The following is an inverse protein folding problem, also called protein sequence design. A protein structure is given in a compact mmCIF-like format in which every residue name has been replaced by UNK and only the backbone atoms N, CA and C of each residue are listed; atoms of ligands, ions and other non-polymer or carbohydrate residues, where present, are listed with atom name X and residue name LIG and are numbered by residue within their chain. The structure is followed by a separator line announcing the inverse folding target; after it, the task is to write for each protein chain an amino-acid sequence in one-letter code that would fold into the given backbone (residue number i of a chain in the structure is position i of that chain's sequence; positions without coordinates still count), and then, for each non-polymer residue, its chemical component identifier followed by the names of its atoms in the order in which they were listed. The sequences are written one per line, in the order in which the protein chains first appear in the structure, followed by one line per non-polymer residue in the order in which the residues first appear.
data_IF_418145549748
#
_entry.id   IF_418145549748
#
_cell.length_a   1.000
_cell.length_b   1.000
_cell.length_c   1.000
_cell.angle_alpha   90.00
_cell.angle_beta   90.00
_cell.angle_gamma   90.00
#
_symmetry.space_group_name_H-M   'P 1'
#
loop_
_entity.id
_entity.type
_entity.pdbx_description
1 polymer ?
#
# COMPACT_ATOMS: atom_id res chain seq x y z
N UNK A 1 -6.05 15.67 14.73
CA UNK A 1 -6.13 14.08 13.36
C UNK A 1 -5.97 12.78 14.26
N UNK A 2 -7.30 12.14 13.82
CA UNK A 2 -7.57 10.81 14.44
C UNK A 2 -6.71 9.82 13.57
N UNK A 3 -5.88 9.04 14.22
CA UNK A 3 -5.65 8.45 13.19
C UNK A 3 -6.22 6.92 13.56
N UNK A 4 -6.80 6.81 12.67
CA UNK A 4 -8.00 5.44 12.69
C UNK A 4 -7.31 4.44 11.99
N UNK A 5 -6.99 3.90 13.32
CA UNK A 5 -6.34 2.10 12.95
C UNK A 5 -7.55 1.19 12.64
N UNK A 6 -7.70 0.83 11.59
CA UNK A 6 -8.56 -0.39 11.63
C UNK A 6 -8.51 -1.62 11.77
N UNK A 7 -8.83 -2.60 12.83
CA UNK A 7 -8.53 -3.74 13.25
C UNK A 7 -8.51 -5.10 12.21
N UNK A 8 -7.81 -5.91 11.76
CA UNK A 8 -8.08 -6.97 10.96
C UNK A 8 -7.35 -8.05 11.36
N UNK A 9 -7.47 -9.61 11.20
CA UNK A 9 -7.04 -10.75 11.21
C UNK A 9 -5.93 -11.10 10.10
N UNK A 10 -4.76 -11.11 10.04
CA UNK A 10 -3.70 -12.01 8.50
C UNK A 10 -4.52 -12.70 7.91
N UNK A 11 -5.36 -13.39 8.92
CA UNK A 11 -6.11 -15.10 8.44
C UNK A 11 -6.83 -14.66 7.99
N UNK A 12 -7.45 -13.76 7.49
CA UNK A 12 -8.40 -13.28 6.77
C UNK A 12 -8.32 -11.87 6.02
N UNK A 13 -7.33 -11.61 5.99
CA UNK A 13 -6.41 -10.15 4.93
C UNK A 13 -6.97 -10.97 3.29
N UNK A 14 -6.93 -9.96 2.53
CA UNK A 14 -7.29 -10.14 0.83
C UNK A 14 -6.22 -8.51 0.64
N UNK A 15 -5.63 -9.20 -0.23
CA UNK A 15 -4.75 -8.54 -0.99
C UNK A 15 -4.97 -8.18 -2.68
N UNK A 16 -5.59 -7.37 -2.76
CA UNK A 16 -6.04 -7.14 -4.25
C UNK A 16 -4.97 -5.99 -5.18
N UNK A 17 -4.67 -5.90 -6.38
CA UNK A 17 -3.78 -5.19 -6.90
C UNK A 17 -4.70 -4.37 -8.45
N UNK A 18 -4.80 -3.43 -8.85
CA UNK A 18 -5.37 -2.30 -9.34
C UNK A 18 -4.75 -1.26 -10.04
N UNK A 19 -4.81 -1.60 -11.49
CA UNK A 19 -4.62 0.15 -11.67
C UNK A 19 -5.31 1.39 -11.05
N UNK A 20 -4.83 1.88 -10.83
CA UNK A 20 -5.20 3.51 -9.99
C UNK A 20 -6.33 3.93 -10.80
N UNK A 21 -7.40 4.82 -9.89
CA UNK A 21 -8.02 5.42 -10.69
C UNK A 21 -7.73 6.56 -11.17
N UNK A 22 -8.57 7.52 -11.98
CA UNK A 22 -7.39 8.57 -11.85
C UNK A 22 -7.33 9.52 -11.52
N UNK A 23 -8.30 9.60 -10.26
CA UNK A 23 -7.93 10.84 -8.87
C UNK A 23 -6.50 10.60 -8.20
N UNK A 24 -6.53 9.06 -8.23
CA UNK A 24 -5.74 8.50 -7.20
C UNK A 24 -3.99 8.99 -8.18
N UNK A 25 -4.35 8.93 -9.40
CA UNK A 25 -2.95 9.11 -10.03
C UNK A 25 -2.45 10.53 -9.94
N UNK A 26 -3.40 10.96 -10.38
CA UNK A 26 -3.60 12.46 -10.43
C UNK A 26 -2.88 13.14 -8.82
N UNK A 27 -3.51 12.41 -7.97
CA UNK A 27 -2.98 12.79 -6.61
C UNK A 27 -1.92 12.22 -6.10
N UNK A 28 -1.57 10.90 -6.67
CA UNK A 28 -0.28 10.36 -6.26
C UNK A 28 1.08 11.48 -6.90
N UNK A 29 0.78 11.57 -8.25
CA UNK A 29 1.38 12.83 -9.07
C UNK A 29 2.21 13.93 -8.50
N UNK A 30 0.68 14.61 -8.28
CA UNK A 30 1.13 16.16 -7.53
C UNK A 30 1.85 15.53 -5.87
N UNK A 31 1.69 14.97 -5.35
CA UNK A 31 2.64 14.76 -4.41
C UNK A 31 3.66 14.53 -4.41
N UNK A 32 4.08 13.88 -5.01
CA UNK A 32 5.41 13.14 -5.76
C UNK A 32 6.42 14.22 -6.80
N UNK A 33 5.54 15.18 -7.28
CA UNK A 33 5.95 15.77 -8.04
C UNK A 33 6.80 15.23 -9.27
N UNK A 34 6.17 13.95 -9.86
CA UNK A 34 6.65 13.09 -10.80
C UNK A 34 6.38 13.89 -12.29
N UNK A 35 7.58 14.18 -12.75
CA UNK A 35 7.91 14.48 -13.93
C UNK A 35 6.78 13.24 -15.08
N UNK A 36 6.71 13.75 -16.33
CA UNK A 36 5.86 13.23 -17.16
C UNK A 36 6.97 12.48 -18.01
N UNK A 37 7.13 11.64 -18.81
CA UNK A 37 6.46 10.36 -18.76
C UNK A 37 6.75 9.62 -17.63
N UNK A 38 5.77 9.23 -16.47
CA UNK A 38 6.21 8.24 -15.55
C UNK A 38 4.78 6.75 -15.77
N UNK A 39 5.91 5.80 -15.38
CA UNK A 39 5.38 4.53 -15.28
C UNK A 39 3.86 4.62 -14.77
N UNK A 40 3.23 3.40 -15.40
CA UNK A 40 1.79 2.98 -14.93
C UNK A 40 1.62 3.59 -13.20
N UNK A 41 0.28 4.16 -12.60
CA UNK A 41 0.46 4.16 -11.27
C UNK A 41 -0.45 2.77 -10.98
N UNK A 42 -0.09 2.25 -9.51
CA UNK A 42 -1.62 0.92 -9.12
C UNK A 42 -1.67 1.08 -8.12
N UNK A 43 -2.88 0.92 -7.28
CA UNK A 43 -2.88 0.80 -5.82
C UNK A 43 -3.15 -0.76 -5.63
N UNK A 44 -2.53 -0.46 -4.49
CA UNK A 44 -2.58 -1.96 -3.80
C UNK A 44 -3.25 -2.02 -2.66
N UNK A 45 -4.87 -2.69 -1.99
CA UNK A 45 -5.42 -2.45 -1.54
C UNK A 45 -4.82 -4.10 -0.73
N UNK A 46 -4.75 -3.37 0.66
CA UNK A 46 -4.65 -4.83 2.27
C UNK A 46 -5.66 -4.26 2.62
N UNK A 47 -6.80 -5.31 2.42
CA UNK A 47 -8.00 -5.01 3.38
C UNK A 47 -8.50 -6.18 3.97
N UNK A 48 -9.15 -6.08 5.13
CA UNK A 48 -9.99 -7.62 5.89
C UNK A 48 -10.83 -8.01 5.40
N UNK A 49 -12.09 -8.93 5.93
CA UNK A 49 -12.99 -9.60 5.16
C UNK A 49 -13.99 -8.43 5.14
N UNK A 50 -14.25 -7.67 6.61
CA UNK A 50 -15.02 -6.39 6.56
C UNK A 50 -14.84 -5.30 5.91
N UNK A 51 -14.22 -5.18 5.13
CA UNK A 51 -13.66 -3.72 3.60
C UNK A 51 -12.50 -3.04 4.39
N UNK A 52 -12.29 -2.89 5.77
CA UNK A 52 -11.32 -2.00 6.44
C UNK A 52 -10.29 -2.23 6.46
N UNK A 53 -9.51 -1.91 5.98
CA UNK A 53 -7.86 -1.68 5.81
C UNK A 53 -6.88 -0.59 5.39
N UNK A 54 -5.64 -0.93 4.21
CA UNK A 54 -4.80 0.35 3.97
C UNK A 54 -4.57 -0.13 2.05
N UNK A 55 -4.81 1.13 1.58
CA UNK A 55 -4.77 1.18 -0.04
C UNK A 55 -3.54 2.20 -0.02
N UNK A 56 -2.75 1.33 -0.59
CA UNK A 56 -1.00 2.33 -1.12
C UNK A 56 -0.98 2.39 -2.54
N UNK A 57 -0.95 3.80 -3.08
CA UNK A 57 -0.92 3.77 -4.37
C UNK A 57 0.62 4.55 -5.03
N UNK A 58 1.25 3.58 -5.81
CA UNK A 58 1.84 4.22 -6.80
C UNK A 58 2.66 3.54 -7.69
N UNK A 59 4.01 3.58 -8.93
CA UNK A 59 4.40 2.69 -9.73
C UNK A 59 4.62 1.40 -8.65
N UNK A 60 4.49 0.31 -9.40
CA UNK A 60 5.03 -1.47 -9.09
C UNK A 60 5.93 -1.85 -8.31
N UNK A 61 6.54 -1.19 -8.57
CA UNK A 61 8.39 -1.36 -7.84
C UNK A 61 8.65 -0.68 -6.52
N UNK A 62 7.82 0.38 -6.45
CA UNK A 62 7.57 0.86 -5.02
C UNK A 62 6.64 -0.08 -3.94
N UNK A 63 5.54 0.00 -4.57
CA UNK A 63 4.74 -0.69 -3.84
C UNK A 63 5.40 -2.23 -3.21
N UNK A 64 6.53 -3.03 -3.95
CA UNK A 64 7.29 -3.79 -3.99
C UNK A 64 7.82 -3.94 -3.05
N UNK A 65 9.03 -2.56 -3.48
CA UNK A 65 10.05 -2.28 -2.31
C UNK A 65 9.30 -1.78 -0.68
N UNK A 66 7.81 -1.05 -0.54
CA UNK A 66 7.31 -1.18 0.15
C UNK A 66 7.26 -2.31 1.24
N UNK A 67 6.61 -3.31 0.48
CA UNK A 67 6.16 -4.96 0.87
C UNK A 67 7.14 -5.58 1.43
N UNK A 68 8.67 -5.56 1.19
CA UNK A 68 9.70 -6.16 1.30
C UNK A 68 10.34 -5.10 2.47
N UNK A 69 10.22 -3.76 2.73
CA UNK A 69 10.63 -3.52 3.95
C UNK A 69 9.74 -3.38 4.81
N UNK A 70 8.29 -3.53 4.93
CA UNK A 70 7.45 -4.78 6.05
C UNK A 70 7.92 -5.88 6.50
N UNK A 71 8.26 -6.56 5.00
CA UNK A 71 8.59 -8.53 5.34
C UNK A 71 9.61 -8.09 6.78
N UNK A 72 10.84 -7.19 5.67
CA UNK A 72 12.31 -7.27 6.71
C UNK A 72 11.84 -6.98 8.34
N UNK A 73 11.09 -5.59 8.62
CA UNK A 73 10.55 -4.87 9.89
C UNK A 73 10.22 -6.00 10.43
N UNK A 74 9.11 -6.99 10.08
CA UNK A 74 8.18 -7.56 11.20
C UNK A 74 9.54 -9.16 11.77
N UNK A 75 10.07 -9.49 10.18
CA UNK A 75 11.28 -10.84 10.58
C UNK A 75 12.26 -9.98 11.70
N UNK A 76 12.55 -8.86 11.63
CA UNK A 76 13.81 -8.33 12.63
C UNK A 76 12.74 -8.05 13.96
N UNK A 77 11.72 -7.74 14.27
CA UNK A 77 11.12 -7.64 15.52
C UNK A 77 10.89 -8.79 15.98
N UNK A 78 10.44 -9.86 15.08
CA UNK A 78 10.12 -11.58 15.78
C UNK A 78 11.21 -12.48 15.44
N UNK A 79 12.11 -11.82 15.03
CA UNK A 79 13.76 -12.84 15.62
C UNK A 79 14.40 -12.37 16.79
N UNK A 80 13.81 -11.29 17.57
CA UNK A 80 14.15 -10.72 18.88
C UNK A 80 13.71 -11.09 20.04
N UNK A 81 12.72 -12.42 20.06
CA UNK A 81 12.46 -12.78 21.22
C UNK A 81 12.67 -14.16 21.42
#
# INVERSE_FOLDING_TARGET
MSNHLEWGHARTGLASINPAERADTDEYLDVTDAARPHPPIWQLDLVNTNGDGLALIGPADELIAYLDRVRAQVARTTAGD
#
